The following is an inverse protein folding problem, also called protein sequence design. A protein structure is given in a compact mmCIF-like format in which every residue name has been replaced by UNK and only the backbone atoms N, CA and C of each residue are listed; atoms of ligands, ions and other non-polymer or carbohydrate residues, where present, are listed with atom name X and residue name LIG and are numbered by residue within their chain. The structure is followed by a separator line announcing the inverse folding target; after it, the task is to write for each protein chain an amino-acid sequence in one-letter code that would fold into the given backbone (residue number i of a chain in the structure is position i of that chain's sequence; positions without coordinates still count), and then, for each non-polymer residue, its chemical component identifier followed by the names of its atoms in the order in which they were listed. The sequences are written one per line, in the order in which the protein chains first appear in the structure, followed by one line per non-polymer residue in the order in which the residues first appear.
data_IF_889548963864
#
_entry.id   IF_889548963864
#
_cell.length_a   1.000
_cell.length_b   1.000
_cell.length_c   1.000
_cell.angle_alpha   90.00
_cell.angle_beta   90.00
_cell.angle_gamma   90.00
#
_symmetry.space_group_name_H-M   'P 1'
#
loop_
_entity.id
_entity.type
_entity.pdbx_description
1 polymer ?
#
# COMPACT_ATOMS: atom_id res chain seq x y z
N UNK A 1 3.90 29.78 -12.44
CA UNK A 1 2.54 28.46 -12.56
C UNK A 1 3.45 27.30 -13.39
N UNK A 2 4.04 25.98 -13.20
CA UNK A 2 4.77 24.97 -13.22
C UNK A 2 3.62 24.03 -14.42
N UNK A 3 4.16 24.61 -15.23
CA UNK A 3 3.33 23.78 -16.39
C UNK A 3 3.80 22.59 -16.75
N UNK A 4 4.50 21.70 -15.65
CA UNK A 4 4.29 20.35 -15.52
C UNK A 4 3.44 19.58 -15.94
N UNK A 5 3.22 18.03 -16.46
CA UNK A 5 2.48 17.29 -16.72
C UNK A 5 2.52 17.08 -15.07
N UNK A 6 0.85 16.28 -14.77
CA UNK A 6 0.90 16.23 -13.45
C UNK A 6 1.66 15.11 -12.93
N UNK A 7 2.29 14.38 -13.33
CA UNK A 7 2.93 13.07 -13.00
C UNK A 7 4.57 13.24 -13.16
N UNK A 8 5.15 14.18 -13.95
CA UNK A 8 6.57 14.23 -14.09
C UNK A 8 6.88 14.58 -12.65
N UNK A 9 6.83 15.08 -11.67
CA UNK A 9 7.41 15.03 -10.53
C UNK A 9 7.29 13.45 -9.45
N UNK A 10 6.22 12.35 -9.98
CA UNK A 10 6.52 10.65 -9.63
C UNK A 10 7.12 10.20 -10.60
N UNK A 11 7.70 10.26 -11.79
CA UNK A 11 8.34 9.91 -12.49
C UNK A 11 10.00 10.13 -12.40
N UNK A 12 10.81 11.64 -11.87
CA UNK A 12 11.46 12.29 -11.20
C UNK A 12 11.91 11.43 -10.16
N UNK A 13 10.71 11.24 -9.10
CA UNK A 13 11.05 10.19 -8.48
C UNK A 13 11.65 8.86 -7.92
N UNK A 14 10.61 7.91 -8.88
CA UNK A 14 10.61 7.22 -9.38
C UNK A 14 11.88 6.47 -9.99
N UNK A 15 12.63 7.56 -10.65
CA UNK A 15 13.91 7.50 -11.40
C UNK A 15 15.03 7.32 -10.48
N UNK A 16 14.51 8.33 -9.86
CA UNK A 16 16.21 8.42 -8.26
C UNK A 16 15.77 7.73 -7.53
N UNK A 17 14.84 6.55 -7.44
CA UNK A 17 15.40 5.80 -6.24
C UNK A 17 16.76 5.29 -6.17
N UNK A 18 17.37 5.12 -5.19
CA UNK A 18 18.86 4.24 -4.74
C UNK A 18 18.36 3.14 -4.82
N UNK A 19 19.36 2.50 -6.00
CA UNK A 19 19.51 1.23 -5.70
C UNK A 19 20.22 0.55 -4.56
N UNK A 20 20.16 -0.64 -3.97
CA UNK A 20 20.51 -0.87 -3.14
C UNK A 20 22.02 -1.12 -3.00
N UNK A 21 22.57 -1.89 -4.15
CA UNK A 21 24.07 -2.08 -4.76
C UNK A 21 24.05 -3.57 -4.47
N UNK A 22 24.90 -4.33 -5.50
CA UNK A 22 25.18 -5.58 -5.82
C UNK A 22 25.92 -6.05 -4.44
N UNK A 23 26.51 -5.57 -3.11
CA UNK A 23 27.45 -6.26 -2.43
C UNK A 23 26.32 -6.38 -1.14
N UNK A 24 24.87 -5.87 -0.78
CA UNK A 24 24.15 -6.04 -0.20
C UNK A 24 22.93 -7.65 -0.81
N UNK A 25 22.87 -6.90 -1.97
CA UNK A 25 22.20 -7.82 -2.48
C UNK A 25 22.95 -9.62 -2.49
N UNK A 26 24.43 -9.65 -2.86
CA UNK A 26 25.17 -10.84 -2.49
C UNK A 26 25.28 -11.50 -1.00
N UNK A 27 25.42 -10.30 -0.14
CA UNK A 27 25.32 -10.49 1.44
C UNK A 27 24.10 -11.81 1.89
N UNK A 28 23.22 -10.87 1.05
CA UNK A 28 21.62 -11.35 1.50
C UNK A 28 21.54 -12.34 1.06
N UNK A 29 21.94 -13.00 0.12
CA UNK A 29 21.46 -13.91 -1.18
C UNK A 29 22.29 -14.94 -0.19
N UNK A 30 23.28 -15.15 -0.18
CA UNK A 30 24.51 -15.95 0.52
C UNK A 30 24.05 -16.20 2.14
N UNK A 31 23.15 -15.55 2.67
CA UNK A 31 22.88 -15.48 4.06
C UNK A 31 21.46 -16.70 3.98
N UNK A 32 20.83 -16.00 2.94
CA UNK A 32 19.66 -16.86 2.93
C UNK A 32 19.52 -18.07 2.63
N UNK A 33 20.59 -18.84 1.37
CA UNK A 33 21.09 -19.85 1.23
C UNK A 33 21.77 -20.65 2.27
N UNK A 34 22.29 -19.85 3.45
CA UNK A 34 22.78 -20.68 4.25
C UNK A 34 21.81 -21.32 5.22
N UNK A 35 20.23 -20.25 5.42
CA UNK A 35 19.17 -20.65 6.25
C UNK A 35 18.41 -21.58 5.57
N UNK A 36 18.04 -21.29 4.18
CA UNK A 36 17.32 -22.19 3.75
C UNK A 36 18.21 -22.27 2.45
N UNK A 37 18.48 -23.72 2.19
CA UNK A 37 19.37 -24.30 0.96
C UNK A 37 18.46 -24.99 0.18
N UNK A 38 17.62 -25.50 0.63
CA UNK A 38 16.37 -26.30 -0.33
C UNK A 38 15.03 -25.31 -0.57
N UNK A 39 15.03 -24.11 -0.73
CA UNK A 39 14.18 -22.80 -0.75
C UNK A 39 13.17 -23.46 0.22
N UNK A 40 12.53 -23.66 1.14
CA UNK A 40 11.48 -24.39 2.08
C UNK A 40 10.10 -22.90 2.21
N UNK A 41 11.46 -21.79 2.68
CA UNK A 41 10.56 -20.75 2.91
C UNK A 41 9.92 -20.13 1.85
N UNK A 42 9.81 -20.56 0.55
CA UNK A 42 9.66 -20.05 -0.90
C UNK A 42 9.29 -18.34 -0.60
N UNK A 43 8.01 -18.08 -0.52
CA UNK A 43 7.81 -16.81 -0.66
C UNK A 43 8.10 -15.99 0.75
N UNK A 44 8.10 -16.42 1.88
CA UNK A 44 8.77 -16.00 2.81
C UNK A 44 10.01 -15.52 3.03
N UNK A 45 10.81 -16.14 2.15
CA UNK A 45 12.43 -16.27 1.82
C UNK A 45 12.37 -15.27 1.14
N UNK A 46 11.77 -14.74 0.09
CA UNK A 46 11.45 -13.85 -1.12
C UNK A 46 11.80 -12.52 -0.32
N UNK A 47 10.61 -12.44 0.56
CA UNK A 47 10.39 -11.37 1.44
C UNK A 47 11.06 -11.17 2.40
N UNK A 48 12.24 -12.07 2.82
CA UNK A 48 12.93 -11.62 3.99
C UNK A 48 14.33 -10.63 2.68
N UNK A 49 14.77 -11.76 2.06
CA UNK A 49 15.72 -11.30 1.13
C UNK A 49 15.63 -10.38 0.49
N UNK A 50 14.56 -9.25 0.07
CA UNK A 50 14.01 -8.24 -0.43
C UNK A 50 13.92 -7.10 1.03
N UNK A 51 13.02 -7.38 1.69
CA UNK A 51 13.38 -6.50 3.07
C UNK A 51 14.83 -6.35 3.51
N UNK A 52 15.78 -7.44 3.48
CA UNK A 52 17.11 -7.52 3.81
C UNK A 52 18.22 -6.47 2.99
N UNK A 53 17.84 -6.41 1.67
CA UNK A 53 18.60 -5.39 0.66
C UNK A 53 17.71 -4.25 0.65
N UNK A 54 16.50 -3.83 0.80
CA UNK A 54 16.09 -2.49 0.98
C UNK A 54 16.32 -1.95 2.19
N UNK A 55 16.46 -2.39 3.10
CA UNK A 55 16.65 -1.91 4.52
C UNK A 55 18.18 -1.84 4.81
N UNK A 56 18.75 -2.59 4.21
CA UNK A 56 20.14 -2.59 4.14
C UNK A 56 20.24 -3.43 5.83
N UNK A 57 19.45 -4.17 6.06
CA UNK A 57 20.04 -4.63 7.79
C UNK A 57 20.27 -6.38 7.48
N UNK A 58 20.70 -7.18 7.92
CA UNK A 58 21.20 -8.51 8.07
C UNK A 58 21.09 -8.93 9.67
N UNK A 59 20.49 -9.41 10.29
CA UNK A 59 18.73 -10.19 9.69
C UNK A 59 18.33 -8.86 9.44
N UNK A 60 17.21 -9.25 8.06
CA UNK A 60 16.03 -8.14 8.09
C UNK A 60 15.03 -7.53 9.49
N UNK A 61 14.79 -7.04 10.01
CA UNK A 61 13.81 -6.80 10.88
C UNK A 61 12.68 -5.83 10.84
N UNK A 62 11.30 -5.81 10.89
CA UNK A 62 10.15 -5.24 11.23
C UNK A 62 9.97 -4.78 12.22
N UNK A 63 10.09 -3.57 13.00
CA UNK A 63 9.81 -3.29 14.26
C UNK A 63 8.93 -2.41 14.55
N UNK A 64 8.06 -1.66 13.83
CA UNK A 64 6.94 -1.31 13.74
C UNK A 64 6.01 -1.31 12.49
N UNK A 65 5.13 -2.72 12.53
CA UNK A 65 4.36 -2.53 10.88
C UNK A 65 3.13 -1.39 11.13
N UNK A 66 2.86 -1.27 10.15
CA UNK A 66 1.78 -0.69 9.72
C UNK A 66 0.71 -1.54 8.69
N UNK A 67 -0.68 -1.38 8.78
CA UNK A 67 -1.43 -1.51 8.25
C UNK A 67 -2.22 0.07 7.69
N UNK A 68 -2.06 -0.22 6.60
CA UNK A 68 -3.07 1.37 5.79
C UNK A 68 -4.29 1.29 5.19
N UNK A 69 -5.53 1.44 5.69
CA UNK A 69 -6.61 0.96 4.87
C UNK A 69 -6.97 2.39 3.93
N UNK A 70 -7.13 2.08 2.81
CA UNK A 70 -7.48 3.52 2.03
C UNK A 70 -8.84 2.99 1.77
N UNK A 71 -10.46 4.14 1.80
CA UNK A 71 -11.57 3.74 1.73
C UNK A 71 -11.83 4.73 0.86
N UNK A 72 -12.35 4.39 -0.04
CA UNK A 72 -13.40 5.18 -1.41
C UNK A 72 -14.33 4.50 -1.75
N UNK A 73 -15.39 5.46 -2.39
CA UNK A 73 -16.64 5.27 -3.15
C UNK A 73 -16.08 5.45 -4.40
N UNK A 74 -16.94 4.10 -5.39
CA UNK A 74 -16.47 4.38 -6.57
C UNK A 74 -17.49 4.34 -7.67
N UNK A 75 -17.53 4.86 -8.73
CA UNK A 75 -18.81 5.36 -9.65
C UNK A 75 -19.46 3.45 -10.03
N UNK A 76 -18.16 2.95 -10.32
CA UNK A 76 -18.95 1.32 -10.69
C UNK A 76 -19.70 0.44 -9.83
N UNK A 77 -20.14 1.37 -8.90
CA UNK A 77 -20.62 0.48 -7.74
C UNK A 77 -21.99 0.39 -8.00
N UNK A 78 -22.33 1.23 -8.62
CA UNK A 78 -23.97 1.28 -9.16
C UNK A 78 -24.46 0.47 -10.53
N UNK A 79 -23.48 -0.31 -10.97
CA UNK A 79 -23.79 -1.60 -11.34
C UNK A 79 -23.96 -3.29 -10.71
N UNK A 80 -23.71 -3.01 -9.23
CA UNK A 80 -24.16 -3.96 -8.48
C UNK A 80 -23.07 -5.23 -8.41
N UNK A 81 -21.50 -4.54 -8.70
CA UNK A 81 -20.29 -5.20 -8.18
C UNK A 81 -20.24 -5.87 -6.68
N UNK A 82 -20.68 -4.98 -5.87
CA UNK A 82 -20.71 -5.38 -4.69
C UNK A 82 -22.18 -5.32 -4.48
N UNK A 83 -22.70 -6.36 -3.44
CA UNK A 83 -23.96 -6.25 -3.09
C UNK A 83 -24.43 -5.11 -1.72
N UNK A 84 -23.02 -4.82 -1.26
CA UNK A 84 -23.05 -3.54 -0.18
C UNK A 84 -23.50 -2.57 -0.76
N UNK A 85 -24.31 -1.76 -0.37
CA UNK A 85 -24.79 -0.24 -0.47
C UNK A 85 -23.43 0.82 -0.10
N UNK A 86 -23.37 1.65 -1.18
CA UNK A 86 -22.67 2.41 -1.03
C UNK A 86 -21.63 3.25 0.03
N UNK A 87 -23.06 3.51 0.88
CA UNK A 87 -23.07 3.80 2.48
C UNK A 87 -22.12 3.26 3.45
N UNK A 88 -22.27 1.74 3.18
CA UNK A 88 -21.54 0.25 4.07
C UNK A 88 -19.93 1.61 4.29
N UNK A 89 -19.46 1.68 3.61
CA UNK A 89 -18.09 2.31 3.55
C UNK A 89 -17.65 3.56 4.59
N UNK A 90 -18.91 4.18 4.81
CA UNK A 90 -18.85 4.83 6.11
C UNK A 90 -19.07 4.27 7.08
N UNK A 91 -19.86 3.38 7.71
CA UNK A 91 -20.01 3.21 8.54
C UNK A 91 -19.05 1.96 9.01
N UNK A 92 -18.29 1.07 7.98
CA UNK A 92 -16.74 0.40 7.99
C UNK A 92 -15.79 1.27 8.60
N UNK A 93 -15.21 2.66 8.09
CA UNK A 93 -15.13 3.80 8.70
C UNK A 93 -14.99 3.42 9.83
N UNK A 94 -16.20 4.00 10.19
CA UNK A 94 -16.26 4.44 11.78
C UNK A 94 -16.53 3.17 12.25
N UNK A 95 -16.79 1.84 12.14
CA UNK A 95 -16.63 0.79 12.70
C UNK A 95 -14.92 0.46 13.12
N UNK A 96 -14.45 0.41 11.93
CA UNK A 96 -12.77 0.73 12.00
C UNK A 96 -11.89 2.03 13.08
N UNK A 97 -12.70 3.09 13.33
CA UNK A 97 -11.94 3.96 14.34
C UNK A 97 -12.44 3.47 15.47
N UNK A 98 -13.69 3.24 15.90
CA UNK A 98 -14.41 2.21 17.18
C UNK A 98 -13.36 1.32 17.55
N UNK A 99 -12.45 0.73 17.08
CA UNK A 99 -12.19 -0.35 17.31
C UNK A 99 -12.53 -1.61 16.92
N UNK A 100 -13.88 -1.87 16.27
CA UNK A 100 -14.73 -2.93 16.28
C UNK A 100 -14.44 -4.09 15.70
N UNK A 101 -14.00 -3.21 14.21
CA UNK A 101 -13.53 -4.23 13.18
C UNK A 101 -12.57 -5.02 12.98
N UNK A 102 -12.72 -6.41 12.67
CA UNK A 102 -12.18 -7.39 12.65
C UNK A 102 -10.23 -7.52 12.46
N UNK A 103 -10.28 -6.09 11.76
CA UNK A 103 -8.52 -5.70 11.60
C UNK A 103 -8.43 -5.13 12.99
N UNK A 104 -8.93 -4.42 13.41
CA UNK A 104 -8.78 -4.08 14.84
C UNK A 104 -8.14 -5.24 15.46
N UNK A 105 -8.69 -6.08 15.78
CA UNK A 105 -8.32 -7.31 16.35
C UNK A 105 -7.18 -8.32 16.41
N UNK A 106 -6.98 -8.10 14.45
CA UNK A 106 -6.16 -8.63 13.86
C UNK A 106 -4.00 -8.23 14.18
N UNK A 107 -4.92 -6.63 14.33
CA UNK A 107 -3.67 -5.38 14.31
C UNK A 107 -2.97 -5.68 15.83
N UNK A 108 -4.38 -5.79 16.86
CA UNK A 108 -4.12 -5.56 18.18
C UNK A 108 -3.29 -6.67 18.80
N UNK A 109 -3.30 -8.22 18.05
CA UNK A 109 -2.83 -9.34 18.46
C UNK A 109 -1.99 -9.61 18.03
N UNK A 110 -1.32 -8.68 16.92
CA UNK A 110 0.10 -9.09 16.13
C UNK A 110 1.31 -7.58 16.28
N UNK A 111 0.38 -6.82 17.41
CA UNK A 111 1.40 -5.48 17.41
C UNK A 111 1.70 -4.86 16.46
N UNK A 112 0.75 -4.48 15.45
CA UNK A 112 0.65 -3.67 14.37
C UNK A 112 -0.40 -2.65 14.38
N UNK A 113 0.34 -1.44 14.03
CA UNK A 113 -0.45 -0.38 13.81
C UNK A 113 -1.69 -0.52 12.84
N UNK A 114 -2.49 0.69 13.06
CA UNK A 114 -3.19 1.21 11.92
C UNK A 114 -3.84 2.19 11.82
N UNK A 115 -4.09 2.49 10.49
CA UNK A 115 -4.41 3.56 9.92
C UNK A 115 -5.52 3.74 8.99
N UNK A 116 -6.79 4.39 9.30
CA UNK A 116 -7.45 4.14 8.15
C UNK A 116 -7.87 5.74 7.29
N UNK A 117 -7.65 5.80 6.29
CA UNK A 117 -7.74 6.76 5.31
C UNK A 117 -9.16 7.31 4.31
N UNK A 118 -9.67 7.93 5.09
CA UNK A 118 -11.21 8.38 4.54
C UNK A 118 -10.91 9.15 2.84
N UNK A 119 -11.10 8.54 2.07
CA UNK A 119 -10.63 9.26 1.10
C UNK A 119 -11.52 10.07 -0.07
N UNK A 120 -12.65 10.87 0.63
CA UNK A 120 -13.16 11.67 -0.19
C UNK A 120 -14.42 10.82 -0.43
N UNK A 121 -14.97 9.95 0.72
CA UNK A 121 -15.85 9.12 0.75
C UNK A 121 -17.45 9.74 -0.07
N UNK A 122 -17.64 10.69 0.10
CA UNK A 122 -18.76 11.61 -0.48
C UNK A 122 -18.76 12.25 -1.59
N UNK A 123 -17.50 12.14 -2.69
CA UNK A 123 -17.01 12.26 -3.56
C UNK A 123 -16.68 11.17 -4.39
N UNK A 124 -17.26 9.99 -4.96
CA UNK A 124 -17.14 8.90 -5.40
C UNK A 124 -16.52 9.04 -6.52
N UNK A 125 -15.16 8.09 -7.02
CA UNK A 125 -14.90 8.01 -8.68
C UNK A 125 -15.82 8.26 -9.63
N UNK A 126 -15.06 8.81 -10.91
CA UNK A 126 -16.13 7.88 -11.95
C UNK A 126 -16.01 6.33 -12.24
N UNK A 127 -17.42 6.64 -13.22
CA UNK A 127 -17.40 5.06 -13.98
C UNK A 127 -16.19 4.65 -14.60
N UNK A 128 -15.32 3.72 -14.12
CA UNK A 128 -14.74 3.10 -15.17
C UNK A 128 -15.21 2.07 -16.51
N UNK A 129 -16.61 2.10 -16.03
CA UNK A 129 -16.91 1.08 -17.61
C UNK A 129 -17.37 2.40 -19.05
N UNK A 130 -17.47 3.50 -18.28
CA UNK A 130 -17.90 4.95 -19.15
C UNK A 130 -16.57 5.95 -19.76
N UNK A 131 -15.59 5.71 -18.85
CA UNK A 131 -14.67 6.67 -18.89
C UNK A 131 -13.45 6.67 -17.78
N UNK A 132 -12.72 7.59 -17.83
CA UNK A 132 -11.16 7.27 -16.54
C UNK A 132 -11.73 7.77 -15.16
N UNK A 133 -12.18 7.08 -14.53
CA UNK A 133 -12.24 7.37 -12.60
C UNK A 133 -11.82 8.31 -12.28
N UNK A 134 -10.72 9.02 -12.56
CA UNK A 134 -10.04 9.90 -12.02
C UNK A 134 -9.57 10.77 -13.14
N UNK A 135 -9.37 12.06 -13.39
CA UNK A 135 -8.83 12.72 -14.41
C UNK A 135 -7.22 12.80 -13.95
N UNK A 136 -6.38 13.10 -14.39
CA UNK A 136 -4.90 13.37 -14.24
C UNK A 136 -4.94 14.10 -13.10
N UNK A 137 -5.18 15.38 -13.19
CA UNK A 137 -5.00 15.76 -11.71
C UNK A 137 -5.19 15.10 -10.39
N UNK A 138 -6.21 14.67 -10.48
CA UNK A 138 -7.34 13.81 -9.76
C UNK A 138 -6.09 12.34 -9.25
N UNK A 139 -5.77 11.91 -9.91
CA UNK A 139 -5.18 10.82 -9.96
C UNK A 139 -3.52 10.89 -9.07
N UNK A 140 -3.08 12.22 -10.05
CA UNK A 140 -1.50 13.21 -9.26
C UNK A 140 -2.12 13.55 -7.60
N UNK A 141 -2.99 13.91 -7.46
CA UNK A 141 -3.73 14.31 -6.29
C UNK A 141 -3.28 13.53 -5.50
N UNK A 142 -3.97 12.14 -5.34
CA UNK A 142 -4.47 10.95 -4.63
C UNK A 142 -3.20 10.34 -4.52
N UNK A 143 -2.23 10.00 -5.34
CA UNK A 143 -0.95 9.34 -5.52
C UNK A 143 0.14 10.50 -4.33
N UNK A 144 0.30 11.86 -4.28
CA UNK A 144 0.72 12.56 -3.33
C UNK A 144 0.04 12.70 -2.29
N UNK A 145 -1.44 12.55 -1.93
CA UNK A 145 -1.96 12.58 -0.63
C UNK A 145 -1.32 10.84 0.31
N UNK A 146 -1.07 10.05 -0.56
CA UNK A 146 -0.45 8.23 -0.40
C UNK A 146 1.17 8.48 -0.30
N UNK A 147 1.85 9.86 -0.22
CA UNK A 147 3.29 9.79 -0.20
C UNK A 147 3.39 10.77 1.13
N UNK A 148 2.01 11.18 2.00
CA UNK A 148 2.69 12.30 3.19
C UNK A 148 2.34 10.75 4.63
#
# INVERSE_FOLDING_TARGET
MTTGIPFDDFRVLAANVADPGDEIRRTARARLERVDPDGRLGVLGDTALWLAIWSGRMPPAVNRPQLAVFAANHGVARHGVDASPVSATAALVEHCAAGGAPVNQICVSNDVGLKVYDLALDLPTGDITAGPALDERGAAATMAFGME
#
